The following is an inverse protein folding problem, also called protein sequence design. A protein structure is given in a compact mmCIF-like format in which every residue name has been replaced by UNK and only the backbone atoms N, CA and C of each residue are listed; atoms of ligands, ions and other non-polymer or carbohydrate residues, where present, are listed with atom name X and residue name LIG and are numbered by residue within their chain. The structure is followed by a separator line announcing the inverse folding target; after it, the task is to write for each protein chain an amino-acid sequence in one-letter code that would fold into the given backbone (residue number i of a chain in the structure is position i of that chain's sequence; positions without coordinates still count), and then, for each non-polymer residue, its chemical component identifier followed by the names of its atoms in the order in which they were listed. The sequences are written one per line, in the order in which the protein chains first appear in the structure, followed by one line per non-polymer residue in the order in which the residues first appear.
data_IF_947525181012
#
_entry.id   IF_947525181012
#
_cell.length_a   1.000
_cell.length_b   1.000
_cell.length_c   1.000
_cell.angle_alpha   90.00
_cell.angle_beta   90.00
_cell.angle_gamma   90.00
#
_symmetry.space_group_name_H-M   'P 1'
#
loop_
_entity.id
_entity.type
_entity.pdbx_description
1 polymer ?
#
# COMPACT_ATOMS: atom_id res chain seq x y z
N UNK A 1 18.88 -16.25 -52.35
CA UNK A 1 18.03 -15.44 -51.46
C UNK A 1 18.13 -14.47 -50.64
N UNK A 2 17.73 -13.11 -50.65
CA UNK A 2 18.04 -12.15 -49.82
C UNK A 2 16.63 -11.16 -49.26
N UNK A 3 16.03 -11.11 -48.89
CA UNK A 3 14.58 -10.76 -48.29
C UNK A 3 14.91 -9.16 -48.28
N UNK A 4 13.85 -8.34 -48.79
CA UNK A 4 13.46 -6.84 -49.00
C UNK A 4 12.65 -6.59 -47.90
N UNK A 5 12.29 -5.02 -47.51
CA UNK A 5 12.00 -4.24 -46.56
C UNK A 5 11.77 -4.33 -45.14
N UNK A 6 12.66 -3.31 -44.87
CA UNK A 6 12.70 -2.99 -43.21
C UNK A 6 12.78 -1.42 -44.28
N UNK A 7 11.54 -1.04 -43.62
CA UNK A 7 11.06 0.66 -43.93
C UNK A 7 11.04 1.42 -42.49
N UNK A 8 12.25 1.46 -42.05
CA UNK A 8 12.62 3.05 -41.42
C UNK A 8 12.33 3.94 -41.63
N UNK A 9 11.03 4.84 -41.19
CA UNK A 9 10.98 6.08 -41.05
C UNK A 9 11.50 7.09 -40.25
N UNK A 10 11.92 8.32 -40.31
CA UNK A 10 12.77 8.87 -39.47
C UNK A 10 11.40 9.74 -38.95
N UNK A 11 11.21 9.60 -37.59
CA UNK A 11 10.63 10.40 -36.99
C UNK A 11 10.90 12.04 -36.60
N UNK A 12 9.80 12.68 -37.42
CA UNK A 12 9.73 13.90 -37.37
C UNK A 12 9.88 14.89 -35.94
N UNK A 13 10.91 15.44 -34.96
CA UNK A 13 11.26 16.28 -33.92
C UNK A 13 10.01 17.07 -34.29
N UNK A 14 8.40 16.91 -33.83
CA UNK A 14 7.88 18.50 -33.36
C UNK A 14 8.43 19.26 -32.57
N UNK A 15 9.18 20.26 -33.00
CA UNK A 15 9.62 21.26 -32.52
C UNK A 15 8.42 22.41 -32.29
N UNK A 16 7.33 22.23 -30.90
CA UNK A 16 6.51 22.92 -30.64
C UNK A 16 6.98 24.58 -30.37
N UNK A 17 6.98 25.35 -31.16
CA UNK A 17 7.00 26.40 -31.25
C UNK A 17 6.46 27.04 -30.17
N UNK A 18 6.64 27.48 -29.06
CA UNK A 18 5.87 28.10 -28.12
C UNK A 18 5.04 29.29 -28.74
N UNK A 19 3.84 28.93 -28.35
CA UNK A 19 2.80 30.70 -29.38
C UNK A 19 3.04 31.76 -28.40
N UNK A 20 2.72 33.10 -29.11
CA UNK A 20 3.21 34.47 -28.49
C UNK A 20 2.54 34.80 -27.16
N UNK A 21 1.49 34.32 -27.48
CA UNK A 21 0.71 34.32 -25.65
C UNK A 21 1.47 33.48 -24.51
N UNK A 22 1.96 32.33 -24.43
CA UNK A 22 3.07 32.20 -24.04
C UNK A 22 4.43 32.56 -23.53
N UNK A 23 4.91 33.31 -24.66
CA UNK A 23 6.22 34.14 -24.53
C UNK A 23 5.53 35.72 -23.97
N UNK A 24 4.23 36.69 -24.04
CA UNK A 24 3.91 37.02 -23.02
C UNK A 24 3.08 37.10 -21.55
N UNK A 25 2.87 35.81 -21.32
CA UNK A 25 2.96 34.77 -19.95
C UNK A 25 4.47 34.84 -19.47
N UNK A 26 5.88 34.68 -19.62
CA UNK A 26 6.75 34.36 -19.27
C UNK A 26 7.71 35.94 -18.95
N UNK A 27 6.92 36.52 -20.16
CA UNK A 27 7.83 38.31 -19.92
C UNK A 27 6.81 38.75 -18.82
N UNK A 28 5.58 38.74 -18.20
CA UNK A 28 5.01 39.59 -17.47
C UNK A 28 5.47 38.98 -15.86
N UNK A 29 6.42 37.60 -15.87
CA UNK A 29 6.80 37.58 -14.71
C UNK A 29 8.33 37.89 -14.09
N UNK A 30 8.96 38.71 -15.02
CA UNK A 30 10.31 39.27 -14.54
C UNK A 30 10.29 41.14 -13.95
N UNK A 31 8.66 41.24 -14.33
CA UNK A 31 8.93 42.66 -13.38
C UNK A 31 8.12 42.63 -12.20
N UNK A 32 8.40 43.67 -11.37
CA UNK A 32 7.32 43.67 -10.40
C UNK A 32 6.53 44.36 -10.74
N UNK A 33 4.81 44.09 -9.84
CA UNK A 33 3.64 44.59 -10.61
C UNK A 33 3.67 46.19 -9.97
N UNK A 34 2.92 46.98 -10.52
CA UNK A 34 3.32 48.91 -10.30
C UNK A 34 2.73 49.47 -9.10
N UNK A 35 2.35 48.26 -7.58
CA UNK A 35 2.12 48.45 -6.62
C UNK A 35 2.87 48.03 -5.42
N UNK A 36 3.72 47.01 -5.86
CA UNK A 36 5.03 46.31 -4.88
C UNK A 36 6.14 46.63 -5.05
N UNK A 37 6.44 46.90 -3.94
CA UNK A 37 8.13 47.13 -3.43
C UNK A 37 8.81 46.29 -4.04
N UNK A 38 10.36 46.46 -4.80
CA UNK A 38 11.18 45.57 -5.21
C UNK A 38 11.25 44.27 -4.17
N UNK A 39 11.88 44.97 -2.96
CA UNK A 39 11.81 43.56 -1.92
C UNK A 39 11.05 42.51 -1.90
N UNK A 40 9.87 43.05 -1.49
CA UNK A 40 8.67 41.93 -1.35
C UNK A 40 8.17 41.36 -2.60
N UNK A 41 8.90 41.25 -3.57
CA UNK A 41 8.34 40.77 -4.96
C UNK A 41 9.44 39.77 -5.61
N UNK A 42 11.07 40.24 -4.88
CA UNK A 42 11.86 39.48 -4.60
C UNK A 42 11.84 38.47 -3.33
N UNK A 43 10.83 38.45 -2.61
CA UNK A 43 10.61 37.31 -1.53
C UNK A 43 9.55 36.40 -2.22
N UNK A 44 8.49 37.26 -2.71
CA UNK A 44 7.66 36.35 -3.33
C UNK A 44 8.14 34.91 -4.41
N UNK A 45 9.40 35.83 -5.28
CA UNK A 45 9.54 34.78 -6.40
C UNK A 45 10.30 33.41 -5.61
N UNK A 46 11.24 34.27 -4.48
CA UNK A 46 11.82 33.31 -3.42
C UNK A 46 11.15 32.09 -3.02
N UNK A 47 10.08 32.14 -2.33
CA UNK A 47 8.93 31.42 -2.03
C UNK A 47 8.45 31.01 -3.41
N UNK A 48 7.98 31.00 -4.49
CA UNK A 48 7.72 30.68 -5.34
C UNK A 48 8.98 29.04 -5.76
N UNK A 49 9.99 29.80 -5.98
CA UNK A 49 11.14 28.58 -5.82
C UNK A 49 11.34 27.75 -4.98
N UNK A 50 10.94 28.51 -3.59
CA UNK A 50 11.38 27.09 -2.15
C UNK A 50 9.81 25.98 -2.97
N UNK A 51 8.80 26.84 -2.57
CA UNK A 51 7.72 26.02 -3.38
C UNK A 51 7.89 24.74 -4.02
N UNK A 52 8.02 25.03 -5.11
CA UNK A 52 8.42 24.48 -6.56
C UNK A 52 9.59 23.16 -5.77
N UNK A 53 10.68 23.85 -5.19
CA UNK A 53 11.73 22.99 -4.48
C UNK A 53 10.96 21.62 -3.82
N UNK A 54 10.20 21.90 -3.11
CA UNK A 54 9.21 21.40 -1.73
C UNK A 54 8.48 20.38 -2.71
N UNK A 55 8.04 21.09 -3.61
CA UNK A 55 6.92 20.11 -4.61
C UNK A 55 7.68 19.00 -5.39
N UNK A 56 9.01 19.54 -6.14
CA UNK A 56 9.63 18.45 -6.57
C UNK A 56 10.21 17.51 -5.69
N UNK A 57 10.98 18.26 -4.71
CA UNK A 57 11.51 17.14 -4.02
C UNK A 57 10.89 16.04 -3.57
N UNK A 58 9.37 15.79 -2.90
CA UNK A 58 8.14 15.59 -2.95
C UNK A 58 8.05 14.40 -3.75
N UNK A 59 7.92 14.79 -5.22
CA UNK A 59 8.01 13.85 -6.23
C UNK A 59 9.18 13.09 -6.57
N UNK A 60 10.21 13.14 -6.30
CA UNK A 60 11.44 12.62 -6.16
C UNK A 60 11.56 11.86 -4.90
N UNK A 61 10.95 11.75 -4.20
CA UNK A 61 11.15 11.00 -2.75
C UNK A 61 10.03 9.80 -3.19
N UNK A 62 8.76 10.35 -3.63
CA UNK A 62 7.61 8.94 -4.20
C UNK A 62 7.72 8.41 -5.51
N UNK A 63 8.60 8.77 -6.34
CA UNK A 63 9.36 7.94 -7.04
C UNK A 63 10.30 6.86 -6.94
N UNK A 64 11.27 7.26 -6.23
CA UNK A 64 12.27 6.41 -5.50
C UNK A 64 11.76 5.48 -4.88
N UNK A 65 11.01 5.93 -3.63
CA UNK A 65 10.57 4.77 -2.79
C UNK A 65 8.89 3.62 -3.96
N UNK A 66 9.01 4.01 -4.99
CA UNK A 66 7.92 3.18 -5.69
C UNK A 66 9.03 2.76 -6.70
N UNK A 67 10.19 2.81 -6.73
CA UNK A 67 11.16 2.26 -8.08
C UNK A 67 11.66 1.09 -6.73
N UNK A 68 12.34 1.15 -5.74
CA UNK A 68 12.92 0.35 -4.66
C UNK A 68 11.54 -0.47 -4.18
N UNK A 69 9.89 -0.46 -4.19
CA UNK A 69 9.57 -1.43 -3.85
C UNK A 69 9.14 -2.51 -5.54
N UNK A 70 9.29 -1.60 -6.36
CA UNK A 70 9.19 -2.84 -7.76
C UNK A 70 10.44 -3.55 -7.56
N UNK A 71 11.52 -3.25 -7.39
CA UNK A 71 12.87 -3.66 -7.48
C UNK A 71 12.70 -5.08 -6.32
N UNK A 72 12.30 -4.72 -5.16
CA UNK A 72 11.88 -5.54 -4.25
C UNK A 72 10.87 -6.67 -4.60
N UNK A 73 9.95 -6.77 -5.32
CA UNK A 73 8.63 -7.36 -5.90
C UNK A 73 9.87 -7.97 -6.91
N UNK A 74 10.62 -7.66 -7.65
CA UNK A 74 11.32 -8.22 -9.20
C UNK A 74 12.41 -9.09 -8.22
N UNK A 75 13.57 -9.05 -7.15
CA UNK A 75 13.52 -9.63 -6.28
C UNK A 75 12.91 -11.12 -5.68
N UNK A 76 11.72 -10.65 -5.47
CA UNK A 76 11.15 -11.58 -4.89
C UNK A 76 10.62 -12.59 -6.14
N UNK A 77 10.02 -12.49 -7.58
CA UNK A 77 9.85 -13.59 -8.40
C UNK A 77 10.91 -14.35 -8.83
N UNK A 78 12.33 -13.97 -8.82
CA UNK A 78 13.75 -14.24 -9.67
C UNK A 78 13.63 -15.35 -8.32
N UNK A 79 13.62 -15.09 -7.06
CA UNK A 79 14.03 -15.67 -5.92
C UNK A 79 12.93 -17.24 -5.88
N UNK A 80 11.36 -16.64 -6.46
CA UNK A 80 10.46 -18.20 -6.47
C UNK A 80 10.88 -19.04 -8.13
N UNK A 81 11.51 -18.07 -9.19
CA UNK A 81 11.74 -18.47 -10.45
C UNK A 81 12.94 -19.27 -10.37
N UNK A 82 13.91 -19.39 -9.27
CA UNK A 82 15.15 -20.24 -9.13
C UNK A 82 14.86 -21.33 -8.35
N UNK A 83 13.88 -21.23 -7.58
CA UNK A 83 13.85 -22.36 -6.39
C UNK A 83 12.68 -23.43 -7.22
N UNK A 84 12.29 -23.24 -8.73
CA UNK A 84 11.69 -24.27 -9.15
C UNK A 84 12.80 -25.40 -10.35
N UNK A 85 13.60 -25.32 -9.84
CA UNK A 85 14.91 -26.08 -10.39
C UNK A 85 14.88 -27.28 -9.50
N UNK A 86 14.50 -28.14 -8.88
CA UNK A 86 14.29 -29.22 -7.74
C UNK A 86 13.49 -30.14 -7.86
N UNK A 87 12.69 -30.95 -8.52
CA UNK A 87 12.24 -32.26 -8.55
C UNK A 87 11.97 -33.10 -7.12
N UNK A 88 11.08 -32.68 -6.45
CA UNK A 88 10.26 -32.87 -5.08
C UNK A 88 9.34 -34.02 -6.09
N UNK A 89 8.70 -34.80 -5.73
CA UNK A 89 8.12 -35.89 -5.62
C UNK A 89 7.20 -35.94 -4.44
N UNK A 90 6.25 -34.62 -4.45
CA UNK A 90 5.30 -34.82 -3.43
C UNK A 90 3.71 -34.77 -4.13
N UNK A 91 3.27 -35.40 -4.93
CA UNK A 91 1.97 -35.24 -5.80
C UNK A 91 0.93 -35.64 -4.16
N UNK A 92 0.58 -34.42 -3.39
CA UNK A 92 -0.78 -34.38 -2.69
C UNK A 92 -1.94 -34.26 -3.47
N UNK A 93 -2.23 -35.31 -4.06
CA UNK A 93 -3.62 -34.65 -4.30
C UNK A 93 -4.88 -34.03 -3.25
N UNK A 94 -4.69 -32.59 -3.38
CA UNK A 94 -5.55 -32.23 -2.46
C UNK A 94 -6.95 -32.17 -3.81
N UNK A 95 -7.74 -33.66 -3.43
CA UNK A 95 -9.40 -33.65 -3.90
C UNK A 95 -10.09 -32.75 -4.20
N UNK A 96 -10.29 -31.52 -4.44
CA UNK A 96 -10.90 -30.88 -4.28
C UNK A 96 -12.22 -31.96 -4.26
N UNK A 97 -12.96 -32.35 -2.93
CA UNK A 97 -13.83 -32.93 -2.70
C UNK A 97 -14.94 -31.96 -2.58
N UNK A 98 -15.96 -31.82 -3.59
CA UNK A 98 -17.24 -31.48 -4.04
C UNK A 98 -17.73 -32.23 -2.89
N UNK A 99 -17.98 -31.48 -1.65
CA UNK A 99 -18.87 -31.59 -0.48
C UNK A 99 -19.54 -30.80 -0.24
N UNK A 100 -20.75 -31.01 -1.12
CA UNK A 100 -22.14 -30.15 -0.09
C UNK A 100 -22.10 -29.15 0.40
N UNK A 101 -23.19 -28.29 -0.13
CA UNK A 101 -24.04 -26.85 0.42
C UNK A 101 -24.07 -26.77 1.81
N UNK A 102 -23.05 -26.63 2.46
CA UNK A 102 -23.10 -26.33 4.02
C UNK A 102 -21.75 -25.57 4.57
N UNK A 103 -22.61 -24.25 4.70
CA UNK A 103 -22.13 -22.75 4.99
C UNK A 103 -20.79 -23.31 5.49
N UNK A 104 -19.10 -22.56 4.60
CA UNK A 104 -18.26 -22.58 4.79
C UNK A 104 -17.90 -22.12 6.44
N UNK A 105 -17.38 -22.90 7.08
CA UNK A 105 -17.30 -23.10 8.39
C UNK A 105 -16.08 -22.33 8.98
N UNK A 106 -16.24 -20.69 9.33
CA UNK A 106 -14.76 -20.15 9.62
C UNK A 106 -14.17 -20.88 11.12
N UNK A 107 -12.98 -21.48 11.07
CA UNK A 107 -12.30 -22.17 12.17
C UNK A 107 -13.00 -21.05 13.60
N UNK A 108 -13.15 -21.64 14.68
CA UNK A 108 -13.20 -20.87 15.87
C UNK A 108 -12.23 -20.76 16.49
N UNK A 109 -11.01 -20.34 16.55
CA UNK A 109 -10.14 -20.26 16.30
C UNK A 109 -9.68 -18.70 15.81
N UNK A 110 -10.63 -18.41 14.95
CA UNK A 110 -10.10 -16.96 13.58
C UNK A 110 -11.51 -16.54 13.78
N UNK A 111 -13.12 -16.21 14.13
CA UNK A 111 -14.40 -16.24 14.42
C UNK A 111 -14.04 -14.95 15.43
N UNK A 112 -13.12 -14.75 16.28
CA UNK A 112 -12.87 -13.53 17.21
C UNK A 112 -12.23 -12.21 16.42
N UNK A 113 -11.58 -12.83 15.09
CA UNK A 113 -10.67 -11.79 14.35
C UNK A 113 -11.26 -11.54 13.16
N UNK A 114 -12.83 -12.14 12.96
CA UNK A 114 -13.33 -11.59 11.31
C UNK A 114 -14.57 -10.49 12.02
N UNK A 115 -14.01 -9.53 11.07
CA UNK A 115 -14.76 -8.04 11.22
C UNK A 115 -14.59 -7.38 12.41
N UNK A 116 -13.32 -7.34 12.84
CA UNK A 116 -13.03 -6.98 14.21
C UNK A 116 -12.66 -5.35 13.49
N UNK A 117 -12.15 -5.07 12.52
CA UNK A 117 -11.81 -3.70 11.94
C UNK A 117 -12.58 -3.47 11.11
N UNK A 118 -14.07 -3.89 10.55
CA UNK A 118 -14.89 -3.46 9.99
C UNK A 118 -15.27 -1.77 10.04
N UNK A 119 -15.31 -1.34 11.43
CA UNK A 119 -15.77 0.07 11.68
C UNK A 119 -14.48 0.86 11.49
N UNK A 120 -13.61 0.28 10.81
CA UNK A 120 -12.23 1.26 10.40
C UNK A 120 -12.43 1.50 9.22
N UNK A 121 -12.88 0.69 8.31
CA UNK A 121 -13.55 0.55 6.57
C UNK A 121 -14.18 2.15 6.46
N UNK A 122 -13.76 3.08 5.91
CA UNK A 122 -14.30 4.38 5.81
C UNK A 122 -15.66 4.17 5.18
N UNK A 123 -16.63 5.24 5.24
CA UNK A 123 -17.94 5.03 4.24
C UNK A 123 -17.78 5.55 3.64
N UNK A 124 -18.15 4.66 2.31
CA UNK A 124 -17.86 5.02 0.94
C UNK A 124 -18.85 6.22 0.55
N UNK A 125 -18.11 7.39 0.12
CA UNK A 125 -18.81 8.62 -0.30
C UNK A 125 -19.57 8.45 -0.85
N UNK A 126 -20.60 7.49 -1.83
CA UNK A 126 -21.11 7.32 -2.93
C UNK A 126 -20.21 7.26 -4.27
N UNK A 127 -18.89 7.11 -4.24
CA UNK A 127 -18.45 7.17 -5.44
C UNK A 127 -18.41 5.36 -5.31
N UNK A 128 -19.10 4.84 -6.52
CA UNK A 128 -18.88 3.18 -6.73
C UNK A 128 -17.29 2.81 -7.42
N UNK A 129 -16.81 1.78 -5.98
CA UNK A 129 -15.46 1.22 -6.70
C UNK A 129 -15.60 0.76 -8.08
N UNK A 130 -14.35 1.16 -8.51
CA UNK A 130 -14.30 0.45 -9.64
C UNK A 130 -14.62 -0.94 -9.89
N UNK A 131 -15.64 -1.59 -10.34
CA UNK A 131 -16.03 -3.04 -10.89
C UNK A 131 -15.04 -3.62 -11.02
N UNK A 132 -14.71 -4.81 -10.02
CA UNK A 132 -13.80 -6.48 -10.90
C UNK A 132 -14.31 -6.73 -12.00
N UNK A 133 -13.09 -7.72 -12.65
CA UNK A 133 -12.96 -8.66 -13.68
C UNK A 133 -14.46 -9.47 -13.58
N UNK A 134 -14.57 -10.23 -12.53
CA UNK A 134 -15.47 -10.92 -12.00
C UNK A 134 -17.18 -10.38 -11.69
N UNK A 135 -17.36 -9.14 -11.75
CA UNK A 135 -18.21 -8.55 -11.60
C UNK A 135 -18.63 -7.96 -13.10
N UNK A 136 -17.57 -7.02 -14.07
CA UNK A 136 -18.26 -7.08 -15.60
C UNK A 136 -18.54 -8.23 -16.25
N UNK A 137 -17.80 -9.82 -16.11
CA UNK A 137 -18.70 -10.80 -16.50
C UNK A 137 -19.74 -11.31 -15.78
N UNK A 138 -20.31 -11.03 -14.53
CA UNK A 138 -21.33 -11.47 -14.35
C UNK A 138 -22.62 -9.88 -15.08
N UNK A 139 -22.34 -8.50 -14.72
CA UNK A 139 -22.92 -8.48 -15.54
C UNK A 139 -23.08 -8.35 -17.31
N UNK A 140 -22.14 -9.23 -17.63
CA UNK A 140 -22.21 -9.40 -19.34
C UNK A 140 -22.99 -10.56 -19.36
N UNK A 141 -22.73 -11.77 -18.59
CA UNK A 141 -23.72 -13.05 -18.77
C UNK A 141 -25.20 -12.49 -17.91
N UNK A 142 -25.35 -11.70 -17.48
CA UNK A 142 -27.13 -10.86 -17.28
C UNK A 142 -27.05 -10.34 -18.29
N UNK A 143 -26.54 -9.39 -19.04
CA UNK A 143 -27.34 -8.80 -20.02
C UNK A 143 -27.28 -9.99 -21.39
N UNK A 144 -27.21 -10.65 -21.64
CA UNK A 144 -27.09 -12.06 -22.43
C UNK A 144 -28.17 -12.87 -21.86
N UNK A 145 -28.65 -12.88 -20.87
CA UNK A 145 -30.08 -13.57 -20.38
C UNK A 145 -28.99 -15.15 -19.95
N UNK A 146 -27.70 -15.61 -19.64
CA UNK A 146 -27.12 -16.77 -19.39
C UNK A 146 -27.06 -16.91 -17.75
N UNK A 147 -28.14 -16.74 -17.43
CA UNK A 147 -28.81 -17.17 -15.63
C UNK A 147 -27.64 -18.04 -15.03
N UNK A 148 -27.19 -19.52 -15.60
CA UNK A 148 -26.50 -19.94 -14.90
C UNK A 148 -25.20 -20.14 -15.24
N UNK A 149 -24.53 -19.24 -15.86
CA UNK A 149 -23.26 -18.65 -15.90
C UNK A 149 -23.49 -17.52 -14.78
N UNK A 150 -24.50 -16.79 -14.71
CA UNK A 150 -24.46 -15.36 -13.55
C UNK A 150 -23.99 -15.82 -12.42
N UNK A 151 -25.08 -17.36 -11.99
CA UNK A 151 -24.96 -18.42 -10.84
C UNK A 151 -23.36 -18.61 -10.09
N UNK A 152 -23.03 -19.44 -11.28
CA UNK A 152 -21.43 -19.70 -10.84
C UNK A 152 -20.36 -18.81 -11.29
N UNK A 153 -20.58 -17.30 -11.29
CA UNK A 153 -19.86 -16.02 -11.49
C UNK A 153 -20.26 -15.67 -9.98
N UNK A 154 -21.43 -15.72 -9.49
CA UNK A 154 -22.03 -15.44 -8.17
C UNK A 154 -20.96 -16.10 -7.26
N UNK A 155 -21.22 -17.24 -7.27
CA UNK A 155 -20.40 -18.36 -6.26
C UNK A 155 -19.36 -18.15 -6.02
N UNK A 156 -18.54 -17.62 -7.06
CA UNK A 156 -17.12 -17.57 -6.91
C UNK A 156 -16.87 -16.27 -6.55
N UNK A 157 -17.53 -15.00 -6.50
CA UNK A 157 -17.39 -13.58 -6.01
C UNK A 157 -17.84 -14.24 -4.52
N UNK A 158 -18.58 -15.01 -4.43
CA UNK A 158 -18.81 -14.99 -2.57
C UNK A 158 -17.56 -16.18 -2.35
N UNK A 159 -17.27 -16.89 -2.97
CA UNK A 159 -16.01 -17.83 -2.41
C UNK A 159 -14.64 -16.77 -2.75
N UNK A 160 -14.68 -16.01 -3.51
CA UNK A 160 -13.24 -15.18 -2.99
C UNK A 160 -13.66 -13.93 -1.95
N UNK A 161 -14.83 -13.54 -1.99
CA UNK A 161 -15.20 -12.77 -0.93
C UNK A 161 -14.58 -13.49 0.73
N UNK A 162 -14.98 -14.66 1.17
CA UNK A 162 -14.28 -15.50 2.41
C UNK A 162 -13.60 -15.92 2.22
N UNK A 163 -12.99 -16.54 1.37
CA UNK A 163 -11.28 -16.32 1.17
C UNK A 163 -10.43 -15.01 1.66
N UNK A 164 -10.86 -13.95 1.59
CA UNK A 164 -10.33 -12.32 1.43
C UNK A 164 -10.85 -12.57 3.42
N UNK A 165 -12.08 -12.40 3.70
CA UNK A 165 -12.20 -12.64 5.19
C UNK A 165 -11.48 -13.48 5.71
N UNK A 166 -10.91 -14.36 5.36
CA UNK A 166 -10.17 -15.86 6.38
C UNK A 166 -9.04 -15.01 6.19
N UNK A 167 -7.97 -14.39 5.19
CA UNK A 167 -6.91 -14.37 4.98
C UNK A 167 -6.72 -12.83 5.92
N UNK A 168 -7.55 -11.67 6.44
CA UNK A 168 -7.92 -10.62 7.03
C UNK A 168 -7.75 -10.88 8.41
N UNK A 169 -8.30 -12.07 8.61
CA UNK A 169 -8.72 -12.66 10.13
C UNK A 169 -7.13 -13.51 11.04
N UNK A 170 -6.60 -13.85 9.84
CA UNK A 170 -5.48 -14.79 9.97
C UNK A 170 -4.04 -13.31 10.18
N UNK A 171 -3.90 -12.46 9.43
CA UNK A 171 -3.02 -11.80 9.08
C UNK A 171 -3.27 -11.27 10.15
N UNK A 172 -3.99 -10.50 11.04
CA UNK A 172 -4.68 -10.40 12.35
C UNK A 172 -4.36 -11.22 13.30
N UNK A 173 -4.39 -11.78 13.79
CA UNK A 173 -4.14 -13.03 14.51
C UNK A 173 -2.68 -12.82 14.76
N UNK A 174 -2.05 -13.18 13.47
CA UNK A 174 -0.43 -13.31 13.60
C UNK A 174 0.09 -12.01 13.98
N UNK A 175 -0.17 -10.48 13.52
CA UNK A 175 0.04 -9.78 13.89
C UNK A 175 -0.03 -9.63 15.97
N UNK A 176 -1.47 -9.72 16.38
CA UNK A 176 -1.44 -10.07 17.77
C UNK A 176 -0.73 -11.03 18.33
N UNK A 177 -0.17 -11.93 18.32
CA UNK A 177 1.12 -13.06 18.57
C UNK A 177 2.46 -12.24 18.40
N UNK A 178 2.60 -11.44 17.34
CA UNK A 178 3.55 -10.98 16.84
C UNK A 178 4.06 -10.02 17.98
N UNK A 179 3.02 -9.17 17.95
CA UNK A 179 3.13 -7.64 19.29
C UNK A 179 3.38 -8.13 20.62
N UNK A 180 2.97 -9.59 20.98
CA UNK A 180 2.91 -10.03 22.46
C UNK A 180 3.92 -10.38 22.44
N UNK A 181 4.61 -11.04 21.45
CA UNK A 181 6.11 -11.49 21.57
C UNK A 181 7.19 -10.24 21.74
N UNK A 182 6.84 -9.33 21.25
CA UNK A 182 7.54 -8.19 21.01
C UNK A 182 7.33 -7.53 22.75
N UNK A 183 6.47 -7.76 23.56
CA UNK A 183 6.00 -7.00 24.36
C UNK A 183 6.76 -8.00 25.71
N UNK A 184 6.93 -8.98 25.53
CA UNK A 184 7.37 -10.10 26.30
C UNK A 184 8.66 -10.04 25.92
N UNK A 185 9.70 -9.79 24.70
CA UNK A 185 11.12 -8.96 24.78
C UNK A 185 11.39 -8.13 25.31
N UNK A 186 10.10 -6.92 25.23
CA UNK A 186 10.55 -6.01 26.11
C UNK A 186 10.38 -5.68 27.51
N UNK A 187 9.66 -6.74 28.07
CA UNK A 187 9.76 -6.55 29.30
C UNK A 187 10.51 -7.60 29.46
N UNK A 188 11.12 -8.57 29.06
CA UNK A 188 12.74 -9.10 29.66
C UNK A 188 13.34 -8.02 29.38
N UNK A 189 13.81 -7.59 28.55
CA UNK A 189 14.83 -6.66 28.47
C UNK A 189 15.03 -5.05 29.53
N UNK A 190 13.33 -4.99 30.16
CA UNK A 190 13.27 -4.00 30.76
C UNK A 190 13.97 -4.20 32.31
N UNK A 191 14.80 -3.36 32.50
CA UNK A 191 15.60 -3.87 34.04
C UNK A 191 15.00 -3.06 35.03
N UNK A 192 14.57 -3.96 36.09
CA UNK A 192 14.06 -3.86 37.34
C UNK A 192 14.17 -2.20 37.13
N UNK A 193 13.48 -1.62 37.79
CA UNK A 193 13.13 0.35 38.21
C UNK A 193 14.02 0.26 39.32
N UNK A 194 15.56 1.19 39.22
CA UNK A 194 16.08 1.15 40.39
C UNK A 194 15.14 1.85 41.88
N UNK A 195 15.14 1.48 42.60
CA UNK A 195 14.38 2.24 43.80
C UNK A 195 14.98 3.73 43.78
N UNK A 196 15.63 4.27 43.42
CA UNK A 196 15.63 5.86 43.62
C UNK A 196 15.04 6.63 44.53
N UNK A 197 14.47 6.02 45.54
CA UNK A 197 13.88 6.74 46.47
C UNK A 197 15.16 6.67 47.82
N UNK A 198 15.32 8.21 48.27
CA UNK A 198 15.67 8.20 49.71
C UNK A 198 14.57 7.11 50.88
N UNK A 199 15.33 5.85 50.75
CA UNK A 199 14.78 5.10 52.28
C UNK A 199 14.89 6.01 53.53
N UNK A 200 14.42 6.34 54.08
CA UNK A 200 13.53 7.74 54.60
C UNK A 200 14.15 7.32 56.75
N UNK A 201 15.62 7.18 56.41
CA UNK A 201 16.11 6.44 57.34
C UNK A 201 15.53 7.23 58.74
N UNK A 202 14.89 6.14 59.68
CA UNK A 202 14.28 6.55 61.40
C UNK A 202 15.49 7.41 62.02
N UNK A 203 14.63 8.56 62.71
CA UNK A 203 15.50 9.39 63.19
C UNK A 203 16.35 8.77 64.12
N UNK A 204 16.31 7.37 64.87
CA UNK A 204 17.05 6.91 65.87
C UNK A 204 18.06 6.30 65.06
N UNK A 205 18.39 6.17 63.96
CA UNK A 205 19.51 5.80 63.39
C UNK A 205 20.64 6.85 62.70
N UNK A 206 20.15 8.29 62.77
CA UNK A 206 20.96 9.49 62.14
C UNK A 206 21.66 9.66 63.20
N UNK A 207 21.47 9.82 64.63
CA UNK A 207 21.75 10.06 65.85
C UNK A 207 22.71 9.25 66.22
N UNK A 208 23.75 8.42 66.00
CA UNK A 208 24.62 7.40 66.92
C UNK A 208 26.35 7.46 66.40
N UNK A 209 26.29 8.73 65.49
CA UNK A 209 27.92 9.00 65.07
C UNK A 209 28.15 10.79 65.28
N UNK A 210 28.07 10.64 67.00
CA UNK A 210 28.71 11.73 67.22
C UNK A 210 29.69 11.35 68.73
#
# INVERSE_FOLDING_TARGET
MADPNIRTTPRLKVFLNKTSHEKKLIENETKPPPNVKLAQWKRLQELKRRREEIQNGGNKKKKKNQEDREEIEKKLDQKRSDSLSAPDQTTSQSSIHLVDQTIPIIPKSLVKYVNMNSHLKGVDHGRLAPKGRLEKELDKAVANGDLELASKISDQIAQKNYENTIQDAIERKEFDERKKREEELKAKKKRPKLKWGFESKHRWETKSNM
#
